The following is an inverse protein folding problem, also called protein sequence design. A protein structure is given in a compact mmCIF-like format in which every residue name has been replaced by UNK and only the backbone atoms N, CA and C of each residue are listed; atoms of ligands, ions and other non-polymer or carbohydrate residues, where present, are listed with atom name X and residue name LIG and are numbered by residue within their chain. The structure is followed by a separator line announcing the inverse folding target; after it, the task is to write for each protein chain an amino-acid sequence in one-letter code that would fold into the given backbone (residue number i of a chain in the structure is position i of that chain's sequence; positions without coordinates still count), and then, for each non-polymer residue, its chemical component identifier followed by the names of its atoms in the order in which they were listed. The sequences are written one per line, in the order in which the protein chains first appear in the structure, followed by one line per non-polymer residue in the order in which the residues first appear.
data_IF_788231980876
#
_entry.id   IF_788231980876
#
_cell.length_a   1.000
_cell.length_b   1.000
_cell.length_c   1.000
_cell.angle_alpha   90.00
_cell.angle_beta   90.00
_cell.angle_gamma   90.00
#
_symmetry.space_group_name_H-M   'P 1'
#
loop_
_entity.id
_entity.type
_entity.pdbx_description
1 polymer ?
#
# COMPACT_ATOMS: atom_id res chain seq x y z
N UNK A 1 -8.82 3.77 -5.46
CA UNK A 1 -8.12 3.91 -4.24
C UNK A 1 -9.02 3.51 -3.11
N UNK A 2 -10.43 3.76 -3.35
CA UNK A 2 -11.36 3.29 -1.99
C UNK A 2 -11.72 2.15 -2.26
N UNK A 3 -11.70 1.35 -3.24
CA UNK A 3 -11.47 -0.36 -3.22
C UNK A 3 -10.17 -1.28 -2.27
N UNK A 4 -9.13 -0.59 -2.27
CA UNK A 4 -7.93 -1.38 -1.45
C UNK A 4 -8.57 -1.07 0.29
N UNK A 5 -9.02 -0.05 0.44
CA UNK A 5 -8.85 0.66 2.03
C UNK A 5 -10.18 -0.68 2.41
N UNK A 6 -10.98 -0.87 1.52
CA UNK A 6 -12.23 -1.49 2.02
C UNK A 6 -11.90 -2.94 1.99
N UNK A 7 -10.88 -3.56 1.33
CA UNK A 7 -10.37 -5.01 1.19
C UNK A 7 -9.48 -5.09 2.67
N UNK A 8 -8.82 -4.01 2.92
CA UNK A 8 -7.93 -3.92 4.26
C UNK A 8 -9.01 -4.02 5.14
N UNK A 9 -9.65 -2.86 5.30
CA UNK A 9 -10.67 -3.65 6.65
C UNK A 9 -11.67 -4.92 6.77
N UNK A 10 -11.78 -5.04 6.19
CA UNK A 10 -13.00 -6.17 5.54
C UNK A 10 -11.75 -7.95 5.95
N UNK A 11 -10.38 -8.14 5.59
CA UNK A 11 -9.05 -9.10 5.78
C UNK A 11 -8.22 -8.63 6.91
N UNK A 12 -8.40 -7.47 7.31
CA UNK A 12 -6.96 -7.14 8.37
C UNK A 12 -7.91 -6.25 9.67
N UNK A 13 -9.14 -6.55 9.77
CA UNK A 13 -9.67 -5.89 10.79
C UNK A 13 -9.08 -5.65 12.35
N UNK A 14 -8.53 -6.79 12.61
CA UNK A 14 -7.86 -6.95 13.98
C UNK A 14 -6.61 -6.10 14.00
N UNK A 15 -5.58 -6.00 13.14
CA UNK A 15 -4.60 -5.28 12.88
C UNK A 15 -4.68 -3.85 12.98
N UNK A 16 -5.44 -3.68 12.18
CA UNK A 16 -6.30 -2.24 12.01
C UNK A 16 -6.52 -1.69 13.37
N UNK A 17 -7.49 -2.23 13.95
CA UNK A 17 -8.01 -1.62 15.18
C UNK A 17 -7.14 -2.23 16.26
N UNK A 18 -6.00 -2.52 16.70
CA UNK A 18 -5.03 -2.68 17.18
C UNK A 18 -4.04 -1.38 16.96
N UNK A 19 -3.55 -1.31 15.47
CA UNK A 19 -2.93 0.09 15.07
C UNK A 19 -3.75 1.39 15.47
N UNK A 20 -4.85 1.39 15.28
CA UNK A 20 -5.57 2.40 15.85
C UNK A 20 -5.91 2.90 17.40
N UNK A 21 -6.38 1.65 18.27
CA UNK A 21 -5.63 1.47 19.68
C UNK A 21 -4.45 2.27 19.86
N UNK A 22 -3.90 1.86 18.72
CA UNK A 22 -2.36 2.42 19.96
C UNK A 22 -1.56 3.75 19.35
N UNK A 23 -2.56 4.25 18.30
CA UNK A 23 -2.44 5.29 17.68
C UNK A 23 -3.47 6.48 18.59
N UNK A 24 -4.19 6.06 18.91
CA UNK A 24 -5.00 7.31 20.16
C UNK A 24 -4.52 7.30 21.33
N UNK A 25 -4.00 5.87 21.90
CA UNK A 25 -3.23 5.89 22.91
C UNK A 25 -1.59 7.11 23.21
N UNK A 26 -1.05 7.00 21.92
CA UNK A 26 -0.22 7.58 21.86
C UNK A 26 -0.22 8.84 20.94
N UNK A 27 -0.65 9.72 21.31
CA UNK A 27 -1.22 11.12 20.05
C UNK A 27 0.30 11.78 19.69
N UNK A 28 1.28 11.38 20.41
CA UNK A 28 2.38 12.57 20.29
C UNK A 28 3.76 11.80 19.50
N UNK A 29 3.60 10.69 19.78
CA UNK A 29 4.71 9.83 19.06
C UNK A 29 4.56 8.12 18.45
N UNK A 30 3.38 8.22 18.11
CA UNK A 30 3.08 6.60 17.73
C UNK A 30 3.11 6.23 15.95
N UNK A 31 4.53 7.46 15.74
CA UNK A 31 4.98 6.80 14.44
C UNK A 31 6.37 6.14 15.48
N UNK A 32 6.61 6.17 16.51
CA UNK A 32 7.80 5.42 17.03
C UNK A 32 7.06 4.08 17.83
N UNK A 33 6.42 4.43 18.43
CA UNK A 33 5.69 3.77 19.52
C UNK A 33 4.69 2.57 19.18
N UNK A 34 3.85 2.94 18.11
CA UNK A 34 3.26 2.17 17.21
C UNK A 34 3.52 1.37 16.04
N UNK A 35 5.32 1.15 16.05
CA UNK A 35 5.76 0.65 15.02
C UNK A 35 5.77 -1.09 14.76
N UNK A 36 5.06 -1.88 16.09
CA UNK A 36 4.70 -3.12 15.92
C UNK A 36 3.56 -3.69 15.53
N UNK A 37 2.45 -2.63 16.08
CA UNK A 37 1.06 -2.54 14.93
C UNK A 37 1.36 -2.27 13.70
N UNK A 38 1.76 -1.44 13.64
CA UNK A 38 1.44 -0.94 11.99
C UNK A 38 2.23 -1.79 11.17
N UNK A 39 3.48 -2.54 11.38
CA UNK A 39 4.53 -3.68 11.12
C UNK A 39 3.60 -5.27 10.87
N UNK A 40 2.51 -5.11 11.70
CA UNK A 40 1.39 -6.38 11.54
C UNK A 40 0.54 -5.60 11.03
N UNK A 41 -0.08 -4.46 10.93
CA UNK A 41 -1.34 -4.27 9.94
C UNK A 41 -1.03 -4.49 8.19
N UNK A 42 0.76 -3.66 7.77
CA UNK A 42 1.45 -3.52 6.64
C UNK A 42 1.36 -5.18 6.44
N UNK A 43 1.83 -5.71 7.09
CA UNK A 43 2.60 -7.58 6.76
C UNK A 43 0.84 -8.30 6.16
N UNK A 44 -0.47 -8.17 7.39
CA UNK A 44 -1.63 -8.86 7.02
C UNK A 44 -2.07 -8.06 5.39
N UNK A 45 -2.09 -6.46 5.41
CA UNK A 45 -2.50 -6.16 4.40
C UNK A 45 -1.41 -6.68 2.55
N UNK A 46 -0.44 -7.20 3.29
CA UNK A 46 0.56 -7.42 1.99
C UNK A 46 0.12 -9.21 1.38
N UNK A 47 -0.42 -9.89 2.57
CA UNK A 47 -0.59 -10.98 2.27
C UNK A 47 -1.99 -11.56 1.87
N UNK A 48 -2.95 -10.54 2.20
CA UNK A 48 -4.28 -11.27 2.12
C UNK A 48 -4.92 -9.80 0.78
N UNK A 49 -4.33 -8.96 1.06
CA UNK A 49 -4.70 -7.56 -0.19
C UNK A 49 -4.48 -8.14 -1.77
N UNK A 50 -5.02 -8.75 -2.36
CA UNK A 50 -4.29 -8.75 -3.96
C UNK A 50 -3.53 -7.88 -4.55
N UNK A 51 -4.50 -6.86 -4.49
CA UNK A 51 -3.20 -5.62 -4.98
C UNK A 51 -2.36 -4.97 -4.78
N UNK A 52 -2.30 -5.13 -2.89
CA UNK A 52 -1.26 -4.82 -2.54
C UNK A 52 0.32 -5.57 -2.52
N UNK A 53 -0.38 -7.18 -2.73
CA UNK A 53 0.27 -8.03 -2.56
C UNK A 53 1.35 -8.06 -4.42
N UNK A 54 0.24 -7.51 -5.53
CA UNK A 54 0.67 -7.52 -6.53
C UNK A 54 1.84 -6.22 -6.78
N UNK A 55 1.78 -5.05 -6.32
CA UNK A 55 2.21 -3.73 -6.67
C UNK A 55 3.40 -4.14 -5.57
N UNK A 56 3.22 -4.66 -4.47
CA UNK A 56 4.88 -5.25 -3.19
C UNK A 56 5.73 -6.13 -4.54
N UNK A 57 5.27 -6.82 -4.87
CA UNK A 57 6.06 -7.89 -5.77
C UNK A 57 6.42 -6.85 -7.22
N UNK A 58 5.65 -6.19 -7.61
CA UNK A 58 6.68 -5.69 -8.74
C UNK A 58 7.28 -4.32 -8.95
N UNK A 59 6.28 -3.72 -7.86
CA UNK A 59 7.77 -2.39 -7.19
C UNK A 59 8.49 -2.58 -6.10
N UNK A 60 9.37 -4.06 -6.15
CA UNK A 60 9.84 -4.08 -4.74
C UNK A 60 11.32 -3.30 -5.05
N UNK A 61 11.88 -2.99 -6.65
CA UNK A 61 13.22 -2.33 -6.74
C UNK A 61 13.21 -1.49 -6.41
N UNK A 62 11.95 -0.42 -6.89
CA UNK A 62 11.13 1.32 -6.93
C UNK A 62 11.34 1.54 -4.93
N UNK A 63 10.84 0.41 -4.31
CA UNK A 63 10.58 0.09 -2.95
C UNK A 63 11.95 0.67 -2.34
N UNK A 64 12.86 -0.77 -2.44
CA UNK A 64 13.65 -0.54 -2.01
C UNK A 64 14.86 0.69 -2.80
N UNK A 65 15.34 1.14 -3.62
CA UNK A 65 15.81 2.63 -4.16
C UNK A 65 15.37 3.57 -3.10
N UNK A 66 13.75 4.25 -3.06
CA UNK A 66 13.50 4.79 -2.06
C UNK A 66 13.76 4.82 -0.47
N UNK A 67 13.47 2.97 -0.13
CA UNK A 67 14.04 3.31 1.49
C UNK A 67 15.71 3.39 1.64
N UNK A 68 16.58 3.01 0.37
CA UNK A 68 18.10 2.87 0.59
C UNK A 68 18.28 4.65 0.49
N UNK A 69 17.90 5.60 -0.48
CA UNK A 69 17.97 6.65 -0.42
C UNK A 69 17.18 7.54 1.12
N UNK A 70 16.41 7.11 1.68
CA UNK A 70 15.94 7.66 2.95
C UNK A 70 16.96 7.65 3.86
N UNK A 71 17.79 6.24 3.95
CA UNK A 71 18.27 5.75 5.10
C UNK A 71 19.57 6.25 5.30
N UNK A 72 20.10 6.93 3.41
CA UNK A 72 21.08 7.54 3.14
C UNK A 72 21.01 9.20 3.69
N UNK A 73 19.65 9.85 3.77
CA UNK A 73 19.58 11.07 3.48
C UNK A 73 18.39 11.66 4.44
N UNK A 74 18.89 10.70 5.83
CA UNK A 74 17.85 10.99 6.89
C UNK A 74 17.29 12.38 7.51
N UNK A 75 18.21 13.65 7.36
CA UNK A 75 18.34 15.16 7.32
C UNK A 75 17.28 16.02 6.35
N UNK A 76 17.75 15.03 4.84
CA UNK A 76 17.66 15.90 3.93
C UNK A 76 16.59 14.68 2.87
N UNK A 77 15.20 14.52 3.10
CA UNK A 77 14.10 13.76 2.41
C UNK A 77 13.86 14.09 1.15
N UNK A 78 13.90 15.06 0.95
CA UNK A 78 13.63 15.95 -0.27
C UNK A 78 14.71 15.38 -1.45
N UNK A 79 15.93 15.12 -1.63
CA UNK A 79 16.76 14.41 -2.09
C UNK A 79 16.06 13.08 -2.78
N UNK A 80 15.28 12.61 -2.07
CA UNK A 80 14.47 11.46 -2.55
C UNK A 80 13.53 11.56 -3.17
N UNK A 81 13.05 12.86 -3.81
CA UNK A 81 12.21 12.93 -4.56
C UNK A 81 12.05 12.33 -5.56
N UNK A 82 12.90 12.25 -6.54
CA UNK A 82 12.90 11.54 -7.62
C UNK A 82 13.09 9.68 -7.79
N UNK A 83 13.40 9.25 -6.34
CA UNK A 83 13.06 8.09 -6.21
C UNK A 83 11.46 8.02 -5.86
N UNK A 84 10.94 8.35 -4.90
CA UNK A 84 9.60 8.86 -4.75
C UNK A 84 8.21 8.70 -6.05
N UNK A 85 8.92 9.51 -6.63
CA UNK A 85 7.98 9.83 -7.92
C UNK A 85 8.11 8.18 -9.11
N UNK A 86 9.29 7.32 -8.96
CA UNK A 86 9.68 6.37 -10.00
C UNK A 86 8.90 5.46 -8.66
N UNK A 87 8.42 5.22 -7.33
CA UNK A 87 7.57 4.33 -6.97
C UNK A 87 6.06 5.01 -6.83
N UNK A 88 6.21 6.08 -7.11
CA UNK A 88 4.15 6.43 -7.07
C UNK A 88 3.97 5.77 -8.81
N UNK A 89 4.99 5.73 -9.65
CA UNK A 89 4.79 5.70 -11.04
C UNK A 89 4.56 4.36 -11.70
N UNK A 90 5.74 3.14 -10.57
CA UNK A 90 4.96 1.81 -10.43
C UNK A 90 3.83 1.37 -9.87
N UNK A 91 3.59 1.94 -8.59
CA UNK A 91 2.52 1.95 -7.85
C UNK A 91 1.32 1.97 -9.07
N UNK A 92 1.39 3.39 -9.61
CA UNK A 92 -0.01 3.37 -10.18
C UNK A 92 -0.19 2.31 -11.52
N UNK A 93 0.88 2.35 -12.19
CA UNK A 93 0.82 1.29 -13.67
C UNK A 93 0.09 -0.09 -12.94
N UNK A 94 1.27 -0.44 -11.84
CA UNK A 94 0.76 -1.83 -11.65
C UNK A 94 -0.46 -2.13 -10.77
N UNK A 95 -1.07 -0.80 -10.55
CA UNK A 95 -2.17 -1.17 -9.79
C UNK A 95 -3.26 -1.28 -10.59
N UNK A 96 -3.19 -0.41 -11.82
CA UNK A 96 -3.52 -0.29 -13.05
C UNK A 96 -4.17 -1.80 -13.70
N UNK A 97 -2.97 -2.24 -14.28
CA UNK A 97 -2.95 -3.85 -14.46
C UNK A 97 -3.70 -4.54 -13.83
N UNK A 98 -3.10 -4.78 -12.18
CA UNK A 98 -4.15 -5.52 -11.63
C UNK A 98 -5.59 -5.34 -11.92
N UNK A 99 -6.01 -4.23 -11.42
CA UNK A 99 -7.24 -3.99 -12.33
C UNK A 99 -7.93 -4.14 -13.13
N UNK A 100 -7.20 -4.34 -14.49
CA UNK A 100 -7.24 -4.81 -15.65
C UNK A 100 -7.94 -6.23 -15.95
N UNK A 101 -6.54 -6.84 -15.17
CA UNK A 101 -7.02 -8.38 -14.41
C UNK A 101 -7.50 -9.09 -14.18
N UNK A 102 -8.30 -8.26 -12.80
CA UNK A 102 -9.40 -8.76 -12.00
C UNK A 102 -10.68 -7.86 -11.93
N UNK A 103 -10.83 -7.17 -13.35
CA UNK A 103 -12.39 -7.16 -13.60
C UNK A 103 -12.85 -8.11 -13.82
N UNK A 104 -14.12 -8.26 -13.82
CA UNK A 104 -14.94 -9.23 -14.00
C UNK A 104 -15.46 -8.45 -15.77
N UNK A 105 -15.29 -9.32 -16.69
CA UNK A 105 -15.73 -9.17 -17.60
C UNK A 105 -17.31 -8.84 -17.99
N UNK A 106 -17.35 -7.34 -17.85
CA UNK A 106 -19.09 -7.27 -17.96
C UNK A 106 -19.20 -7.65 -20.11
N UNK A 107 -20.05 -8.61 -19.48
CA UNK A 107 -20.62 -8.85 -20.87
C UNK A 107 -20.94 -8.46 -21.92
N UNK A 108 -20.17 -8.10 -22.94
CA UNK A 108 -20.89 -7.74 -24.57
C UNK A 108 -21.60 -8.37 -24.90
N UNK A 109 -22.47 -8.71 -24.49
CA UNK A 109 -23.58 -8.84 -25.32
C UNK A 109 -24.64 -7.63 -25.78
N UNK A 110 -24.61 -7.44 -26.55
CA UNK A 110 -24.88 -6.56 -28.01
C UNK A 110 -26.30 -7.09 -27.83
N UNK A 111 -27.48 -6.54 -27.36
CA UNK A 111 -28.56 -6.93 -28.37
C UNK A 111 -29.68 -5.71 -29.04
N UNK A 112 -28.91 -6.24 -30.17
CA UNK A 112 -29.83 -5.01 -31.50
C UNK A 112 -31.13 -4.67 -30.86
N UNK A 113 -31.87 -3.72 -30.66
CA UNK A 113 -33.18 -3.17 -31.26
C UNK A 113 -33.39 -3.24 -33.11
#
# INVERSE_FOLDING_TARGET
MDDTLAQVREKCALQLEMYQKCVENYPHNWDKSCVQQKNALTKCSEENVGILKYVKEHCSKQVKDYDDCLSANQSEPEKCIQALKELYFCTETTSAAYRQQHQPTQDVTAEKK
#
